data_IF_208008949600
#
_entry.id   IF_208008949600
#
_cell.length_a   1.000
_cell.length_b   1.000
_cell.length_c   1.000
_cell.angle_alpha   90.00
_cell.angle_beta   90.00
_cell.angle_gamma   90.00
#
_symmetry.space_group_name_H-M   'P 1'
#
loop_
_entity.id
_entity.type
_entity.pdbx_description
1 polymer ?
#
# COMPACT_ATOMS: atom_id res chain seq x y z
N UNK A 1 -34.79 -23.90 -1.22
CA UNK A 1 -34.63 -22.60 -0.35
C UNK A 1 -33.37 -22.59 0.61
N UNK A 2 -31.91 -22.56 0.30
CA UNK A 2 -30.77 -22.89 1.17
C UNK A 2 -30.77 -21.79 1.56
N UNK A 3 -30.92 -21.87 2.98
CA UNK A 3 -31.14 -21.18 4.10
C UNK A 3 -28.96 -20.89 4.26
N UNK A 4 -28.11 -20.21 4.30
CA UNK A 4 -27.19 -19.73 4.44
C UNK A 4 -26.86 -19.95 6.14
N UNK A 5 -26.53 -20.87 6.59
CA UNK A 5 -26.14 -21.41 7.97
C UNK A 5 -24.72 -20.81 8.28
N UNK A 6 -24.41 -20.23 7.72
CA UNK A 6 -23.04 -19.32 7.59
C UNK A 6 -22.88 -17.61 8.11
N UNK A 7 -24.39 -17.33 7.82
CA UNK A 7 -24.79 -15.77 8.63
C UNK A 7 -24.74 -15.61 9.74
N UNK A 8 -25.08 -16.72 10.28
CA UNK A 8 -25.33 -16.76 11.78
C UNK A 8 -24.05 -17.36 12.78
N UNK A 9 -23.10 -17.82 12.42
CA UNK A 9 -21.82 -18.00 12.73
C UNK A 9 -20.90 -16.63 12.19
N UNK A 10 -20.60 -16.05 11.14
CA UNK A 10 -20.07 -14.91 11.43
C UNK A 10 -20.97 -13.50 12.48
N UNK A 11 -22.22 -13.26 12.67
CA UNK A 11 -22.47 -12.76 13.31
C UNK A 11 -22.43 -12.54 14.76
N UNK A 12 -22.36 -13.64 14.95
CA UNK A 12 -21.76 -14.55 16.41
C UNK A 12 -20.55 -14.28 16.52
N UNK A 13 -19.24 -14.41 15.44
CA UNK A 13 -17.98 -13.88 16.01
C UNK A 13 -18.04 -12.65 15.90
N UNK A 14 -18.56 -11.56 15.31
CA UNK A 14 -18.53 -10.07 14.97
C UNK A 14 -18.93 -9.94 16.43
N UNK A 15 -20.03 -10.26 16.88
CA UNK A 15 -21.09 -9.79 18.15
C UNK A 15 -19.85 -10.16 19.35
N UNK A 16 -18.87 -11.88 19.22
CA UNK A 16 -18.14 -11.81 20.34
C UNK A 16 -16.92 -10.61 20.87
N UNK A 17 -16.52 -10.31 19.50
CA UNK A 17 -15.35 -8.93 19.11
C UNK A 17 -15.69 -8.09 19.69
N UNK A 18 -17.41 -7.73 19.49
CA UNK A 18 -17.57 -6.36 19.79
C UNK A 18 -17.65 -6.09 21.35
N UNK A 19 -18.11 -7.77 22.17
CA UNK A 19 -17.84 -7.67 23.42
C UNK A 19 -16.64 -7.44 24.28
N UNK A 20 -15.43 -8.23 23.24
CA UNK A 20 -14.11 -7.94 24.04
C UNK A 20 -13.49 -6.70 23.82
N UNK A 21 -14.31 -6.17 22.72
CA UNK A 21 -13.85 -4.72 22.54
C UNK A 21 -14.31 -3.82 23.21
N UNK A 22 -15.45 -3.94 23.53
CA UNK A 22 -16.66 -3.14 24.85
C UNK A 22 -15.84 -3.31 26.68
N UNK A 23 -15.62 -4.79 26.43
CA UNK A 23 -14.98 -5.02 27.94
C UNK A 23 -13.39 -4.68 27.89
N UNK A 24 -12.90 -4.50 27.11
CA UNK A 24 -11.50 -3.65 26.95
C UNK A 24 -11.31 -2.21 27.28
N UNK A 25 -12.65 -1.48 26.28
CA UNK A 25 -13.09 -0.01 26.42
C UNK A 25 -13.41 0.39 27.26
N UNK A 26 -14.37 -0.82 28.15
CA UNK A 26 -14.92 -0.22 29.28
C UNK A 26 -13.99 0.00 30.85
N UNK A 27 -13.32 -0.96 31.09
CA UNK A 27 -12.10 -0.86 31.96
C UNK A 27 -11.18 0.66 31.69
N UNK A 28 -11.00 1.17 30.49
CA UNK A 28 -9.86 2.46 30.55
C UNK A 28 -10.64 3.84 29.44
N UNK A 29 -10.66 4.72 30.60
CA UNK A 29 -11.22 5.98 29.88
C UNK A 29 -9.92 6.50 29.08
N UNK A 30 -9.54 5.77 28.02
CA UNK A 30 -8.53 5.43 27.26
C UNK A 30 -7.98 4.85 25.97
N UNK A 31 -9.72 5.24 25.20
CA UNK A 31 -9.97 4.12 23.98
C UNK A 31 -8.54 4.95 23.19
N UNK A 32 -8.46 5.92 22.89
CA UNK A 32 -7.05 7.05 21.56
C UNK A 32 -5.89 6.59 22.26
N UNK A 33 -5.34 6.29 23.61
CA UNK A 33 -4.20 6.42 23.81
C UNK A 33 -3.75 4.45 23.90
N UNK A 34 -4.92 3.70 24.41
CA UNK A 34 -4.54 2.08 24.05
C UNK A 34 -4.19 2.46 22.63
N UNK A 35 -5.30 2.93 21.85
CA UNK A 35 -4.77 2.88 20.28
C UNK A 35 -3.47 3.31 20.13
N UNK A 36 -2.68 4.06 20.80
CA UNK A 36 -1.70 4.24 20.01
C UNK A 36 -0.31 3.08 21.00
N UNK A 37 -0.09 2.49 21.75
CA UNK A 37 0.18 1.47 22.82
C UNK A 37 -0.28 0.06 22.86
N UNK A 38 -0.80 -0.01 22.76
CA UNK A 38 -2.05 -1.61 22.84
C UNK A 38 -1.83 -2.88 21.93
N UNK A 39 -0.69 -2.83 21.80
CA UNK A 39 -0.19 -4.37 20.69
C UNK A 39 -1.65 -4.88 20.68
N UNK A 40 -2.25 -5.91 20.77
CA UNK A 40 -3.26 -6.65 20.80
C UNK A 40 -4.74 -6.19 20.39
N UNK A 41 -4.98 -4.89 20.77
CA UNK A 41 -5.94 -3.94 20.85
C UNK A 41 -5.87 -3.36 18.84
N UNK A 42 -4.38 -2.78 18.71
CA UNK A 42 -4.47 -2.70 17.19
C UNK A 42 -4.27 -3.48 16.01
N UNK A 43 -3.65 -4.98 16.49
CA UNK A 43 -3.19 -6.21 16.31
C UNK A 43 -5.08 -6.61 15.43
N UNK A 44 -5.94 -6.43 16.77
CA UNK A 44 -7.47 -6.84 16.10
C UNK A 44 -7.86 -5.72 15.28
N UNK A 45 -7.36 -4.45 15.49
CA UNK A 45 -8.54 -3.72 14.26
C UNK A 45 -7.40 -3.39 12.96
N UNK A 46 -6.52 -4.06 12.76
CA UNK A 46 -5.70 -4.56 11.21
C UNK A 46 -6.42 -5.85 10.90
N UNK A 47 -6.75 -6.59 11.94
CA UNK A 47 -7.76 -7.77 11.12
C UNK A 47 -8.99 -7.71 10.86
N UNK A 48 -9.55 -6.60 11.57
CA UNK A 48 -10.57 -6.55 11.49
C UNK A 48 -10.73 -5.64 9.99
N UNK A 49 -10.05 -5.03 10.00
CA UNK A 49 -9.45 -3.92 8.56
C UNK A 49 -9.80 -4.84 7.63
N UNK A 50 -8.83 -5.71 7.49
CA UNK A 50 -8.58 -7.15 6.22
C UNK A 50 -9.86 -7.81 6.42
N UNK A 51 -10.52 -7.97 7.09
CA UNK A 51 -11.61 -9.35 6.89
C UNK A 51 -12.57 -8.27 6.50
N UNK A 52 -13.01 -6.76 6.81
CA UNK A 52 -13.98 -6.19 6.00
C UNK A 52 -13.28 -5.67 5.03
N UNK A 53 -11.84 -5.61 4.14
CA UNK A 53 -11.85 -5.27 2.94
C UNK A 53 -11.74 -6.30 1.73
N UNK A 54 -11.36 -7.46 1.93
CA UNK A 54 -10.95 -8.67 1.82
C UNK A 54 -12.48 -9.60 1.53
N UNK A 55 -13.05 -9.97 2.47
CA UNK A 55 -14.05 -10.31 2.94
C UNK A 55 -14.00 -11.62 3.51
N UNK A 56 -12.70 -11.63 3.68
CA UNK A 56 -12.38 -12.87 4.63
C UNK A 56 -12.69 -12.69 6.16
N UNK A 57 -12.29 -14.41 6.36
CA UNK A 57 -12.51 -15.02 7.76
C UNK A 57 -11.15 -14.37 8.66
N UNK A 58 -11.53 -14.04 9.98
CA UNK A 58 -10.12 -14.01 10.92
C UNK A 58 -9.23 -14.81 11.01
N UNK A 59 -9.56 -16.19 10.69
CA UNK A 59 -8.77 -17.35 10.60
C UNK A 59 -7.97 -17.20 9.60
N UNK A 60 -8.18 -16.70 8.36
CA UNK A 60 -7.53 -16.70 7.06
C UNK A 60 -6.11 -16.17 7.15
N UNK A 61 -5.94 -14.60 8.20
CA UNK A 61 -4.88 -14.51 7.79
C UNK A 61 -3.78 -14.94 9.51
N UNK A 62 -2.80 -15.05 8.58
CA UNK A 62 -2.14 -15.56 9.78
C UNK A 62 -0.40 -14.53 10.15
N UNK A 63 -0.69 -13.77 10.80
CA UNK A 63 0.04 -12.89 12.00
C UNK A 63 1.62 -13.74 11.71
N UNK A 64 2.67 -13.03 10.68
CA UNK A 64 4.20 -13.77 10.08
C UNK A 64 4.96 -12.84 11.69
N UNK A 65 4.95 -11.36 11.67
CA UNK A 65 5.82 -10.89 12.24
C UNK A 65 4.98 -9.52 12.79
N UNK A 66 5.61 -8.53 13.61
CA UNK A 66 5.13 -7.29 13.72
C UNK A 66 6.22 -6.26 14.55
N UNK A 67 6.07 -5.09 14.16
CA UNK A 67 6.58 -4.35 15.02
C UNK A 67 5.66 -2.94 15.96
N UNK A 68 6.30 -2.88 17.22
CA UNK A 68 5.47 -2.02 17.52
C UNK A 68 5.67 -0.70 17.67
N UNK A 69 4.50 0.00 18.05
CA UNK A 69 4.80 1.76 17.60
C UNK A 69 5.49 1.78 19.23
N UNK A 70 6.53 3.02 18.31
CA UNK A 70 7.57 3.82 19.09
C UNK A 70 8.43 5.03 18.52
N UNK A 71 9.05 5.44 19.49
CA UNK A 71 9.89 6.56 18.98
C UNK A 71 11.50 6.10 18.98
N UNK A 72 11.86 6.65 17.87
CA UNK A 72 13.36 6.59 16.96
C UNK A 72 14.00 8.02 16.63
N UNK A 73 15.54 7.66 16.78
CA UNK A 73 16.03 9.19 16.52
C UNK A 73 16.36 9.19 14.93
N UNK A 74 15.89 10.36 14.32
CA UNK A 74 15.11 10.26 12.82
C UNK A 74 17.13 11.41 12.40
N UNK A 75 17.70 10.95 11.69
CA UNK A 75 18.94 11.48 11.35
C UNK A 75 19.27 12.28 9.68
N UNK A 76 17.80 12.00 9.32
CA UNK A 76 17.56 12.07 7.92
C UNK A 76 17.40 13.66 7.16
N UNK A 77 17.02 14.74 8.47
CA UNK A 77 16.84 15.82 8.29
C UNK A 77 17.90 16.60 8.69
N UNK A 78 19.39 16.29 9.08
CA UNK A 78 20.60 16.88 9.25
C UNK A 78 21.05 16.07 10.10
N UNK A 79 22.40 15.77 9.49
CA UNK A 79 23.69 15.47 10.64
C UNK A 79 23.63 15.89 11.87
N UNK A 80 23.64 16.86 12.05
CA UNK A 80 23.82 17.41 13.01
C UNK A 80 22.91 17.94 14.41
N UNK A 81 21.40 17.58 13.84
CA UNK A 81 19.97 17.00 14.39
C UNK A 81 19.17 15.80 14.13
N UNK A 82 19.34 15.14 15.29
CA UNK A 82 18.58 14.29 15.12
C UNK A 82 17.04 14.58 15.95
N UNK A 83 15.94 14.27 15.80
CA UNK A 83 14.79 14.27 15.73
C UNK A 83 14.29 13.26 16.59
N UNK A 84 13.75 13.40 17.18
CA UNK A 84 12.43 12.06 18.08
C UNK A 84 11.31 12.23 16.76
N UNK A 85 11.39 11.15 16.40
CA UNK A 85 10.25 10.59 15.14
C UNK A 85 9.08 9.43 16.10
N UNK A 86 8.19 9.28 15.62
CA UNK A 86 7.22 8.18 15.84
C UNK A 86 7.08 7.46 14.67
N UNK A 87 7.23 6.06 14.96
CA UNK A 87 6.76 5.00 14.29
C UNK A 87 5.37 4.23 14.36
N UNK A 88 4.27 4.32 14.15
CA UNK A 88 3.51 3.61 14.54
C UNK A 88 3.35 1.90 14.46
N UNK A 89 2.29 1.13 14.65
CA UNK A 89 2.32 -0.52 14.42
C UNK A 89 2.38 -0.55 12.96
N UNK A 90 3.20 -1.63 12.80
CA UNK A 90 3.39 -2.25 11.28
C UNK A 90 3.22 -3.91 11.45
N UNK A 91 2.56 -4.75 10.88
CA UNK A 91 2.14 -6.57 11.06
C UNK A 91 2.61 -7.03 9.70
N UNK A 92 3.57 -8.10 9.34
CA UNK A 92 3.33 -9.00 8.27
C UNK A 92 2.52 -10.26 8.78
N UNK A 93 1.97 -10.17 7.54
CA UNK A 93 0.71 -11.23 7.30
C UNK A 93 0.67 -11.93 6.09
N UNK A 94 0.28 -13.33 6.27
CA UNK A 94 0.19 -14.47 5.61
C UNK A 94 -1.55 -14.41 4.86
N UNK A 95 -1.63 -14.39 3.96
CA UNK A 95 -2.99 -14.34 3.45
C UNK A 95 -3.27 -15.11 1.60
N UNK A 96 -3.68 -16.28 1.63
CA UNK A 96 -3.97 -16.95 0.35
C UNK A 96 -2.53 -17.48 0.00
N UNK A 97 -1.69 -18.00 0.81
CA UNK A 97 0.20 -17.94 0.59
C UNK A 97 0.76 -16.68 -0.16
N UNK A 98 0.42 -15.85 -0.10
CA UNK A 98 1.01 -14.54 0.09
C UNK A 98 1.10 -13.56 1.13
N UNK A 99 2.58 -12.95 1.25
CA UNK A 99 2.92 -12.24 2.64
C UNK A 99 3.10 -11.08 2.20
N UNK A 100 2.13 -9.97 3.18
CA UNK A 100 2.41 -8.74 2.61
C UNK A 100 2.43 -7.91 4.24
N UNK A 101 2.54 -6.62 4.22
CA UNK A 101 2.42 -5.27 5.59
C UNK A 101 0.68 -5.25 5.26
N UNK A 102 0.50 -4.81 6.27
CA UNK A 102 -0.35 -3.77 7.07
C UNK A 102 0.43 -2.98 7.78
N UNK A 103 0.31 -1.51 7.54
CA UNK A 103 0.77 -0.75 8.18
C UNK A 103 -0.24 0.34 8.82
N UNK A 104 -0.41 0.86 9.93
CA UNK A 104 -0.90 1.98 10.44
C UNK A 104 -0.14 3.20 10.35
N UNK A 105 -1.38 4.32 9.49
CA UNK A 105 -0.68 5.21 9.68
C UNK A 105 -2.21 6.62 10.76
N UNK A 106 -1.72 7.59 11.57
CA UNK A 106 -3.00 8.25 11.81
C UNK A 106 -4.63 7.76 12.08
N UNK A 107 -4.22 6.46 12.58
CA UNK A 107 -5.37 5.78 12.84
C UNK A 107 -6.12 5.06 11.91
N UNK A 108 -5.77 5.41 10.41
CA UNK A 108 -6.24 4.48 9.84
C UNK A 108 -5.15 3.00 9.42
N UNK A 109 -5.29 1.80 8.76
CA UNK A 109 -4.49 1.15 8.26
C UNK A 109 -4.94 0.35 6.97
N UNK A 110 -3.20 0.47 6.34
CA UNK A 110 -3.24 0.13 4.60
C UNK A 110 -2.31 -0.92 4.44
N UNK A 111 -2.68 -1.57 3.57
CA UNK A 111 -1.69 -2.89 3.19
C UNK A 111 -1.45 -2.86 1.72
N UNK A 112 -0.17 -3.40 1.29
CA UNK A 112 0.23 -3.33 0.30
C UNK A 112 -0.02 -4.99 -0.59
N UNK A 113 -1.31 -5.81 -0.10
CA UNK A 113 -1.74 -7.00 -0.56
C UNK A 113 -1.91 -7.42 -1.99
N UNK A 114 -2.80 -5.91 -2.66
CA UNK A 114 -3.27 -6.04 -4.01
C UNK A 114 -2.55 -5.56 -5.17
N UNK A 115 -0.43 -4.88 -4.06
CA UNK A 115 -0.23 -3.76 -5.11
C UNK A 115 0.65 -4.72 -6.36
N UNK A 116 1.26 -6.41 -6.03
CA UNK A 116 2.00 -6.85 -7.35
C UNK A 116 0.57 -7.18 -8.13
N UNK A 117 -0.59 -7.56 -7.98
CA UNK A 117 -1.63 -7.79 -8.77
C UNK A 117 -1.81 -6.29 -9.67
N UNK A 118 -2.08 -5.40 -9.15
CA UNK A 118 -2.51 -3.63 -10.06
C UNK A 118 -1.26 -3.64 -10.67
N UNK A 119 0.38 -3.77 -10.22
CA UNK A 119 1.56 -3.64 -11.25
C UNK A 119 1.40 -4.45 -12.47
N UNK A 120 0.87 -5.43 -12.15
CA UNK A 120 0.70 -6.51 -13.14
C UNK A 120 -0.16 -6.10 -13.97
N UNK A 121 -1.78 -5.64 -13.69
CA UNK A 121 -2.88 -5.29 -14.58
C UNK A 121 -2.15 -3.94 -15.18
N UNK A 122 -1.53 -3.06 -14.62
CA UNK A 122 -0.95 -2.12 -15.20
C UNK A 122 -0.18 -1.67 -16.39
N UNK A 123 0.58 -3.00 -16.13
CA UNK A 123 1.85 -3.32 -17.01
C UNK A 123 1.06 -3.71 -18.22
N UNK A 124 0.37 -5.08 -18.02
CA UNK A 124 -0.97 -5.65 -19.52
C UNK A 124 -1.56 -3.80 -20.20
N UNK A 125 -2.31 -3.45 -19.12
CA UNK A 125 -3.01 -2.20 -20.16
C UNK A 125 -1.88 -1.46 -20.78
N UNK A 126 -0.30 -0.99 -20.32
CA UNK A 126 0.70 -0.26 -20.60
C UNK A 126 0.67 -0.86 -22.11
N UNK A 127 1.55 -2.28 -21.83
CA UNK A 127 1.98 -2.67 -22.90
C UNK A 127 0.76 -2.77 -24.63
N UNK A 128 -0.78 -3.21 -24.42
CA UNK A 128 -1.86 -3.12 -24.99
C UNK A 128 -1.76 -1.63 -25.77
N UNK A 129 -1.85 -0.96 -25.06
CA UNK A 129 -2.15 0.16 -25.10
C UNK A 129 -1.09 1.52 -25.83
N UNK A 130 0.09 1.65 -25.28
CA UNK A 130 1.33 2.15 -25.53
C UNK A 130 2.59 1.40 -25.86
N UNK A 131 3.15 0.75 -25.74
CA UNK A 131 4.08 0.10 -26.47
C UNK A 131 4.10 -1.37 -25.54
N UNK A 132 4.25 -2.56 -26.68
CA UNK A 132 4.52 -3.94 -26.03
C UNK A 132 5.65 -4.21 -25.39
N UNK A 133 6.89 -2.86 -25.48
CA UNK A 133 7.92 -3.64 -24.69
C UNK A 133 8.52 -2.98 -23.26
N UNK A 134 7.64 -2.34 -22.80
CA UNK A 134 6.65 -2.16 -21.43
C UNK A 134 6.66 -3.17 -21.11
N UNK A 135 7.62 -4.02 -19.83
CA UNK A 135 7.25 -5.12 -19.31
C UNK A 135 7.35 -5.02 -17.94
N UNK A 136 6.78 -4.00 -16.85
CA UNK A 136 6.67 -3.43 -15.65
C UNK A 136 6.48 -1.71 -15.47
N UNK A 137 5.69 -1.81 -14.08
CA UNK A 137 5.47 -0.62 -13.75
C UNK A 137 5.99 -0.79 -12.33
N UNK A 138 6.65 0.14 -11.43
CA UNK A 138 7.22 -0.25 -10.06
C UNK A 138 5.93 0.94 -9.45
N UNK A 139 4.99 -0.02 -8.29
CA UNK A 139 4.68 0.79 -7.44
C UNK A 139 4.84 0.78 -6.48
N UNK A 140 4.44 2.12 -5.29
CA UNK A 140 4.41 2.34 -3.93
C UNK A 140 3.45 1.95 -3.17
N UNK A 141 3.26 1.86 -1.87
CA UNK A 141 1.77 2.37 -1.35
C UNK A 141 1.72 3.48 -1.68
N UNK A 142 2.25 4.66 -1.35
CA UNK A 142 1.50 5.96 -1.45
C UNK A 142 0.99 5.98 -2.92
N UNK A 143 0.88 5.42 -4.45
CA UNK A 143 0.62 5.30 -5.17
C UNK A 143 -0.76 4.51 -5.34
N UNK A 144 -1.31 4.19 -4.41
CA UNK A 144 -2.46 3.59 -3.87
C UNK A 144 -3.20 3.94 -3.22
N UNK A 145 -2.55 5.00 -2.63
CA UNK A 145 -3.34 6.64 -1.20
C UNK A 145 -3.36 7.08 -2.27
N UNK A 146 -2.52 8.12 -3.07
CA UNK A 146 -3.06 8.93 -3.96
C UNK A 146 -4.69 8.26 -4.82
N UNK A 147 -4.48 7.10 -5.60
CA UNK A 147 -5.51 6.66 -6.31
C UNK A 147 -7.01 6.58 -5.28
N UNK A 148 -6.87 6.39 -3.97
CA UNK A 148 -8.55 6.00 -3.04
C UNK A 148 -8.52 7.78 -2.75
N UNK A 149 -7.85 8.68 -2.44
CA UNK A 149 -8.07 10.01 -2.17
C UNK A 149 -8.63 10.91 -3.44
N UNK A 150 -8.39 10.66 -4.99
CA UNK A 150 -8.48 11.40 -5.81
C UNK A 150 -9.75 10.70 -6.44
N UNK A 151 -9.51 9.75 -5.93
CA UNK A 151 -11.14 8.93 -6.79
C UNK A 151 -11.85 9.02 -5.63
N UNK A 152 -11.94 9.57 -4.30
CA UNK A 152 -12.99 9.65 -3.05
C UNK A 152 -13.49 8.37 -3.00
N UNK A 153 -12.40 7.09 -3.40
CA UNK A 153 -12.88 5.90 -2.40
C UNK A 153 -12.74 5.44 -1.16
N UNK A 154 -13.02 4.14 -0.46
CA UNK A 154 -12.80 3.81 0.93
C UNK A 154 -11.72 3.15 0.95
N UNK A 155 -10.90 3.04 2.07
CA UNK A 155 -9.40 2.61 2.27
C UNK A 155 -9.65 1.17 2.43
N UNK A 156 -11.34 0.57 2.41
CA UNK A 156 -10.92 -1.14 2.40
C UNK A 156 -11.58 -1.10 0.82
N UNK A 157 -11.68 -0.51 0.16
CA UNK A 157 -12.04 -0.69 -1.52
C UNK A 157 -10.81 -1.53 -2.10
N UNK A 158 -11.61 -2.87 -2.59
CA UNK A 158 -10.72 -3.63 -4.01
C UNK A 158 -10.35 -3.33 -5.00
N UNK A 159 -9.21 -3.01 -5.40
CA UNK A 159 -9.18 -2.72 -6.65
C UNK A 159 -9.81 -3.92 -7.63
N UNK A 160 -10.04 -4.17 -8.83
CA UNK A 160 -9.90 -5.17 -9.86
C UNK A 160 -9.34 -4.86 -11.13
N UNK A 161 -8.65 -5.61 -12.19
CA UNK A 161 -8.76 -5.11 -13.33
C UNK A 161 -9.50 -4.34 -14.47
N UNK A 162 -10.81 -4.30 -13.59
CA UNK A 162 -11.76 -3.14 -14.70
C UNK A 162 -10.81 -1.64 -14.32
N UNK A 163 -10.47 -1.31 -13.21
CA UNK A 163 -9.59 -0.15 -12.78
C UNK A 163 -8.67 0.56 -13.06
N UNK A 164 -8.05 -0.79 -13.61
CA UNK A 164 -6.81 -0.08 -14.05
C UNK A 164 -6.71 1.09 -14.73
N UNK A 165 -7.37 1.21 -15.70
CA UNK A 165 -7.19 3.21 -16.12
C UNK A 165 -7.51 3.87 -15.51
N UNK A 166 -8.96 3.71 -14.51
CA UNK A 166 -8.88 4.79 -13.74
C UNK A 166 -7.60 4.73 -12.93
N UNK A 167 -7.27 3.98 -12.43
CA UNK A 167 -5.89 4.15 -11.70
C UNK A 167 -4.72 4.38 -11.89
N UNK A 168 -4.12 4.28 -13.22
CA UNK A 168 -3.14 4.61 -13.96
C UNK A 168 -3.28 6.83 -14.25
N UNK A 169 -4.54 6.79 -14.52
CA UNK A 169 -4.55 8.23 -14.40
C UNK A 169 -4.95 9.11 -13.50
N UNK A 170 -5.06 7.95 -11.89
CA UNK A 170 -4.96 8.93 -10.80
C UNK A 170 -3.95 8.71 -9.43
N UNK A 171 -3.47 7.55 -10.15
CA UNK A 171 -2.42 7.31 -8.72
C UNK A 171 -0.95 8.26 -8.54
N UNK A 172 -0.91 8.87 -9.76
CA UNK A 172 0.65 9.38 -9.97
C UNK A 172 0.62 11.08 -9.07
N UNK A 173 -0.86 11.62 -8.90
CA UNK A 173 -0.64 13.01 -8.59
C UNK A 173 -1.48 12.81 -6.74
N UNK A 174 -0.82 13.67 -5.73
CA UNK A 174 -1.38 13.70 -4.29
C UNK A 174 -0.38 14.02 -3.49
N UNK A 175 -1.46 14.81 -2.31
CA UNK A 175 -0.66 14.68 -0.88
C UNK A 175 0.59 14.05 -0.58
N UNK A 176 0.63 12.65 -1.11
CA UNK A 176 1.84 11.48 -0.58
C UNK A 176 2.97 11.53 -1.62
N UNK A 177 3.20 12.83 -2.38
CA UNK A 177 3.96 12.59 -3.25
C UNK A 177 5.05 13.14 -3.94
N UNK A 178 6.46 12.86 -3.96
CA UNK A 178 7.52 13.75 -4.92
C UNK A 178 8.37 12.13 -5.05
N UNK A 179 7.42 11.34 -5.68
CA UNK A 179 8.66 10.17 -5.89
C UNK A 179 8.22 9.84 -7.74
N UNK A 180 9.53 10.11 -8.41
CA UNK A 180 9.36 9.29 -9.77
C UNK A 180 8.74 7.74 -10.01
N UNK A 181 8.04 7.96 -11.19
CA UNK A 181 7.30 7.08 -11.81
C UNK A 181 8.62 6.19 -12.50
N UNK A 182 8.90 4.79 -11.62
CA UNK A 182 9.28 3.56 -12.95
C UNK A 182 8.97 2.89 -13.96
N UNK A 183 9.44 2.93 -15.19
CA UNK A 183 8.88 1.96 -16.12
C UNK A 183 10.00 0.95 -16.35
N UNK A 184 9.95 -0.02 -16.25
CA UNK A 184 10.63 -1.15 -16.81
C UNK A 184 10.50 -1.33 -18.55
N UNK A 185 11.50 -1.64 -19.18
CA UNK A 185 11.54 -1.85 -20.35
C UNK A 185 12.55 -2.24 -21.23
N UNK A 186 12.13 -3.59 -21.51
CA UNK A 186 12.71 -4.46 -22.82
C UNK A 186 13.17 -3.42 -24.08
N UNK A 187 14.37 -4.64 -24.35
CA UNK A 187 14.72 -3.86 -25.94
C UNK A 187 15.24 -2.31 -26.14
N UNK A 188 16.02 -1.77 -25.25
CA UNK A 188 16.34 -0.28 -25.39
C UNK A 188 17.60 -0.10 -26.39
N UNK A 189 17.15 0.18 -27.22
CA UNK A 189 18.00 0.96 -28.33
C UNK A 189 19.39 1.65 -27.57
N UNK A 190 20.31 2.02 -27.32
CA UNK A 190 21.33 2.66 -26.35
C UNK A 190 21.75 3.16 -27.59
N UNK A 191 22.18 3.45 -28.86
CA UNK A 191 22.77 4.25 -29.43
C UNK A 191 21.64 5.63 -29.81
N UNK A 192 20.96 5.58 -29.16
CA UNK A 192 19.86 7.19 -28.81
C UNK A 192 18.66 6.55 -27.89
N UNK A 193 19.07 6.95 -26.98
CA UNK A 193 18.72 6.33 -25.54
C UNK A 193 17.39 7.85 -25.46
N UNK A 194 18.17 8.64 -25.82
CA UNK A 194 17.69 10.55 -25.05
C UNK A 194 16.52 10.42 -25.73
N UNK A 195 16.03 10.12 -27.46
CA UNK A 195 15.65 10.46 -28.18
C UNK A 195 14.27 9.26 -28.14
N UNK A 196 14.96 8.27 -27.90
CA UNK A 196 13.89 7.13 -27.63
C UNK A 196 13.08 7.24 -26.39
N UNK A 197 13.79 7.55 -25.20
CA UNK A 197 13.35 7.82 -23.79
C UNK A 197 11.75 8.77 -23.69
N UNK A 198 12.80 10.33 -24.49
CA UNK A 198 11.27 11.34 -24.64
C UNK A 198 10.35 10.88 -25.52
N UNK A 199 10.26 9.86 -26.16
CA UNK A 199 9.07 9.70 -27.39
C UNK A 199 8.19 8.51 -26.77
N UNK A 200 8.81 7.65 -25.87
CA UNK A 200 8.47 7.05 -25.12
C UNK A 200 7.30 7.68 -24.28
N UNK A 201 7.94 8.22 -23.04
CA UNK A 201 7.47 9.40 -22.40
C UNK A 201 6.23 10.31 -22.60
N UNK A 202 6.62 11.10 -24.04
CA UNK A 202 5.44 11.46 -24.69
C UNK A 202 4.26 10.40 -25.01
N UNK A 203 3.92 9.72 -25.69
CA UNK A 203 3.39 8.65 -26.24
C UNK A 203 2.36 8.55 -24.50
N UNK A 204 3.09 8.14 -23.07
CA UNK A 204 2.72 7.80 -22.01
C UNK A 204 1.70 8.62 -21.80
N UNK A 205 2.28 10.28 -21.31
CA UNK A 205 1.63 11.14 -21.22
C UNK A 205 0.44 11.66 -22.33
N UNK A 206 0.36 11.19 -23.24
CA UNK A 206 -0.86 11.18 -24.23
C UNK A 206 -1.87 10.03 -24.03
N UNK A 207 -1.62 9.28 -23.40
CA UNK A 207 -2.74 8.13 -23.13
C UNK A 207 -3.15 8.15 -21.31
N UNK A 208 -2.39 8.41 -20.23
CA UNK A 208 -2.42 8.92 -19.13
C UNK A 208 -2.37 9.58 -18.36
N UNK A 209 -2.94 10.07 -17.46
CA UNK A 209 -2.58 11.23 -16.53
C UNK A 209 -1.32 11.08 -15.45
N UNK A 210 -0.49 11.47 -15.62
CA UNK A 210 1.47 11.09 -14.68
C UNK A 210 1.86 12.23 -15.18
N UNK A 211 2.48 12.05 -13.40
CA UNK A 211 3.56 12.87 -13.10
C UNK A 211 5.17 13.55 -14.07
N UNK A 212 5.49 14.36 -14.02
CA UNK A 212 6.70 14.59 -15.31
C UNK A 212 7.61 13.71 -14.93
N UNK A 213 7.71 13.44 -13.55
CA UNK A 213 9.04 12.50 -13.20
C UNK A 213 8.92 10.96 -13.25
N UNK A 214 9.20 10.74 -15.03
CA UNK A 214 9.37 9.36 -15.62
C UNK A 214 10.51 8.90 -15.74
N UNK A 215 10.91 7.88 -15.03
CA UNK A 215 12.14 7.14 -15.15
C UNK A 215 11.27 6.08 -16.04
N UNK A 216 12.09 5.95 -17.10
CA UNK A 216 12.55 4.41 -17.86
C UNK A 216 13.78 3.50 -17.46
N UNK A 217 13.61 2.38 -16.82
CA UNK A 217 14.90 1.51 -16.55
C UNK A 217 14.86 0.64 -17.73
N UNK A 218 16.04 0.19 -18.24
CA UNK A 218 16.34 -1.09 -18.99
C UNK A 218 16.47 -2.00 -17.87
N UNK A 219 16.77 -1.80 -16.83
CA UNK A 219 17.38 -2.91 -15.71
C UNK A 219 15.93 -4.27 -16.11
N UNK A 220 16.70 -5.56 -15.82
CA UNK A 220 15.72 -6.61 -15.91
C UNK A 220 14.57 -6.18 -14.81
N UNK A 221 13.32 -6.26 -15.05
CA UNK A 221 12.29 -6.33 -14.15
C UNK A 221 12.38 -6.85 -12.33
N UNK A 222 12.58 -6.33 -11.48
CA UNK A 222 13.35 -6.83 -10.72
C UNK A 222 11.81 -7.60 -9.91
N UNK A 223 11.58 -8.79 -10.61
CA UNK A 223 10.45 -9.46 -9.58
C UNK A 223 11.22 -10.44 -8.49
N UNK A 224 12.42 -9.78 -8.32
CA UNK A 224 13.43 -10.46 -7.49
C UNK A 224 13.64 -9.32 -6.31
N UNK A 225 13.73 -8.22 -5.98
CA UNK A 225 13.79 -6.99 -5.33
C UNK A 225 12.73 -7.52 -4.13
N UNK A 226 11.67 -7.75 -4.63
CA UNK A 226 10.17 -7.30 -4.09
C UNK A 226 10.53 -8.40 -2.01
N UNK A 227 11.29 -9.56 -1.74
CA UNK A 227 11.45 -9.55 -0.71
C UNK A 227 12.21 -9.21 0.39
N UNK A 228 13.68 -8.18 0.10
CA UNK A 228 14.20 -7.76 1.05
C UNK A 228 14.24 -6.70 1.36
N UNK A 229 14.09 -5.44 0.06
CA UNK A 229 14.47 -3.92 0.72
C UNK A 229 12.55 -3.36 1.11
N UNK A 230 10.94 -4.02 0.08
CA UNK A 230 10.40 -3.82 1.83
C UNK A 230 10.39 -3.77 2.73
N UNK A 231 10.53 -4.39 3.28
CA UNK A 231 11.57 -4.62 4.70
C UNK A 231 12.23 -3.97 5.69
N UNK A 232 13.02 -2.51 4.82
CA UNK A 232 13.42 -1.98 5.07
C UNK A 232 12.88 -0.41 5.33
N UNK A 233 12.28 -0.52 3.93
CA UNK A 233 11.55 0.63 3.66
C UNK A 233 10.34 0.93 3.85
N UNK A 234 9.77 -0.14 3.95
CA UNK A 234 7.82 -0.54 4.79
C UNK A 234 8.21 -0.11 6.09
N UNK A 235 9.47 -0.17 6.63
CA UNK A 235 9.48 0.47 8.30
C UNK A 235 10.48 1.80 8.34
N UNK A 236 11.01 2.32 7.35
CA UNK A 236 11.46 3.82 7.25
C UNK A 236 11.37 4.56 6.65
N UNK A 237 10.79 4.31 5.12
CA UNK A 237 10.56 5.52 4.09
C UNK A 237 8.78 6.41 3.86
N UNK A 238 8.22 5.40 4.82
CA UNK A 238 6.53 6.33 4.27
C UNK A 238 5.89 7.10 5.20
N UNK A 239 7.07 7.83 6.03
CA UNK A 239 7.06 8.67 7.15
C UNK A 239 7.38 9.83 6.99
N UNK A 240 8.47 9.96 5.78
CA UNK A 240 8.79 11.60 5.43
C UNK A 240 7.71 12.39 4.40
N UNK A 241 6.29 11.94 3.57
CA UNK A 241 5.52 12.56 2.72
C UNK A 241 4.60 13.05 3.72
N UNK A 242 3.98 12.58 4.62
CA UNK A 242 3.10 12.75 5.44
C UNK A 242 2.50 13.97 6.17
N UNK A 243 3.72 14.45 6.80
CA UNK A 243 4.28 16.04 7.59
C UNK A 243 4.61 17.31 7.21
N UNK A 244 4.66 17.00 6.13
CA UNK A 244 5.07 18.34 5.68
C UNK A 244 3.81 19.64 4.83
N UNK A 245 2.79 19.09 5.10
CA UNK A 245 1.83 20.07 4.38
C UNK A 245 0.29 20.31 5.53
N UNK A 246 1.11 21.07 6.63
CA UNK A 246 0.20 21.85 7.49
C UNK A 246 1.17 23.41 7.82
#
# INVERSE_FOLDING_TARGET
MITDKNSGKRDIGIKIISVLICLIVVSFPLSKAADKICYPYVKAKAVAYLCKKYDAKITDFKLIDSRHAGTYWDSSRDELFQFLAWKDFAFEFEYNGRKFFVNRNDGKFYDDYQLEDIENWCTEWLQKNIDENIVGIELIIDNYFNYIANCDKSNNYVLTKSDTKEFLDNYSYGKYNYYQTIFYYNNYDHSNELEYTKQLKAKIKDKIKISDYIHISNSPYPKLFKNTNKAIEGWGTHYYSIKNYN
#
